data_IF_934819828224
#
_entry.id   IF_934819828224
#
_cell.length_a   1.000
_cell.length_b   1.000
_cell.length_c   1.000
_cell.angle_alpha   90.00
_cell.angle_beta   90.00
_cell.angle_gamma   90.00
#
_symmetry.space_group_name_H-M   'P 1'
#
loop_
_entity.id
_entity.type
_entity.pdbx_description
1 polymer ?
#
# COMPACT_ATOMS: atom_id res chain seq x y z
N UNK A 1 -15.27 -4.48 16.86
CA UNK A 1 -16.20 -5.27 17.05
C UNK A 1 -15.25 -6.43 18.42
N UNK A 2 -15.77 -7.27 18.13
CA UNK A 2 -15.23 -8.81 19.83
C UNK A 2 -13.81 -9.33 18.99
N UNK A 3 -13.61 -9.09 17.89
CA UNK A 3 -12.64 -9.96 16.71
C UNK A 3 -11.88 -8.51 16.08
N UNK A 4 -11.49 -7.39 16.81
CA UNK A 4 -10.93 -5.99 16.10
C UNK A 4 -9.45 -6.81 16.78
N UNK A 5 -8.30 -6.83 15.61
CA UNK A 5 -6.96 -6.89 15.60
C UNK A 5 -6.83 -5.31 15.82
N UNK A 6 -5.93 -4.86 16.40
CA UNK A 6 -4.74 -3.16 15.96
C UNK A 6 -4.03 -3.84 14.76
N UNK A 7 -4.53 -2.45 13.73
CA UNK A 7 -3.69 -2.48 12.52
C UNK A 7 -4.31 -3.30 11.92
N UNK A 8 -4.99 -3.75 11.74
CA UNK A 8 -5.82 -5.13 10.51
C UNK A 8 -6.03 -4.29 8.99
N UNK A 9 -5.62 -5.04 7.97
CA UNK A 9 -5.73 -4.11 6.64
C UNK A 9 -7.27 -4.59 6.04
N UNK A 10 -7.47 -5.47 6.52
CA UNK A 10 -8.90 -5.74 6.06
C UNK A 10 -10.57 -5.80 6.90
N UNK A 11 -11.84 -5.46 6.59
CA UNK A 11 -12.78 -5.61 7.62
C UNK A 11 -13.25 -6.89 6.57
N UNK A 12 -13.87 -7.98 7.82
CA UNK A 12 -14.30 -9.05 7.15
C UNK A 12 -15.75 -9.11 8.18
N UNK A 13 -16.42 -9.53 7.60
CA UNK A 13 -18.11 -9.97 8.36
C UNK A 13 -18.52 -11.24 7.58
N UNK A 14 -19.27 -12.11 8.90
CA UNK A 14 -20.19 -13.17 7.98
C UNK A 14 -21.21 -12.95 7.36
N UNK A 15 -22.09 -14.15 6.62
CA UNK A 15 -23.15 -13.67 6.12
C UNK A 15 -24.00 -13.92 6.81
N UNK A 16 -24.00 -14.54 8.16
CA UNK A 16 -24.76 -15.08 8.87
C UNK A 16 -23.95 -15.89 10.40
N UNK A 17 -25.42 -16.35 11.29
CA UNK A 17 -24.70 -17.20 12.22
C UNK A 17 -24.70 -18.52 12.27
N UNK A 18 -24.62 -18.71 11.03
CA UNK A 18 -24.34 -20.34 10.81
C UNK A 18 -23.48 -20.61 9.56
N UNK A 19 -22.54 -21.10 9.71
CA UNK A 19 -21.78 -21.06 8.37
C UNK A 19 -20.03 -20.23 9.01
N UNK A 20 -19.17 -19.75 7.74
CA UNK A 20 -18.01 -19.39 7.81
C UNK A 20 -17.89 -18.52 6.13
N UNK A 21 -19.32 -18.45 5.73
CA UNK A 21 -19.21 -17.71 4.63
C UNK A 21 -19.28 -16.04 4.73
N UNK A 22 -18.18 -15.19 4.49
CA UNK A 22 -18.46 -13.57 4.29
C UNK A 22 -17.69 -12.96 3.60
N UNK A 23 -18.05 -11.36 3.69
CA UNK A 23 -17.57 -10.77 2.74
C UNK A 23 -16.05 -9.93 3.58
N UNK A 24 -15.60 -9.40 2.54
CA UNK A 24 -14.38 -8.47 2.73
C UNK A 24 -14.28 -7.77 2.00
N UNK A 25 -14.20 -6.66 2.54
CA UNK A 25 -13.31 -4.85 2.40
C UNK A 25 -12.51 -4.32 3.13
N UNK A 26 -11.68 -3.73 1.91
CA UNK A 26 -10.74 -2.88 2.31
C UNK A 26 -10.62 -1.77 1.26
N UNK A 27 -9.26 -0.76 2.08
CA UNK A 27 -9.33 0.64 1.01
C UNK A 27 -7.84 0.55 0.76
N UNK A 28 -7.70 1.60 -0.17
CA UNK A 28 -6.34 2.24 -0.75
C UNK A 28 -6.47 3.84 -0.71
N UNK A 29 -5.70 4.78 -0.80
CA UNK A 29 -5.40 6.09 -1.30
C UNK A 29 -4.34 5.85 -0.87
N UNK A 30 -3.40 7.00 -2.36
CA UNK A 30 -2.17 7.96 -1.83
C UNK A 30 -2.39 9.33 -2.30
N UNK A 31 -3.24 10.00 -1.51
CA UNK A 31 -3.40 11.59 -1.72
C UNK A 31 -2.07 12.46 -1.89
N UNK A 32 -1.00 12.29 -0.79
CA UNK A 32 0.31 13.09 -0.94
C UNK A 32 0.87 13.38 -2.05
N UNK A 33 0.36 11.93 -2.70
CA UNK A 33 1.33 11.28 -4.13
C UNK A 33 0.42 12.24 -5.36
N UNK A 34 -0.61 12.42 -5.29
CA UNK A 34 -1.59 13.38 -6.37
C UNK A 34 -0.60 14.40 -6.08
N UNK A 35 0.01 15.26 -5.26
CA UNK A 35 0.36 16.34 -5.85
C UNK A 35 1.42 16.95 -6.86
N UNK A 36 1.78 15.71 -6.91
CA UNK A 36 3.23 15.77 -8.19
C UNK A 36 2.93 15.03 -9.20
N UNK A 37 2.53 13.40 -9.02
CA UNK A 37 1.91 12.67 -9.96
C UNK A 37 0.44 12.12 -9.69
N UNK A 38 -0.36 12.72 -10.13
CA UNK A 38 -1.69 12.19 -10.13
C UNK A 38 -2.31 10.71 -10.42
N UNK A 39 -1.51 10.31 -11.92
CA UNK A 39 -1.92 9.31 -12.10
C UNK A 39 -1.25 8.01 -11.47
N UNK A 40 0.25 8.16 -10.89
CA UNK A 40 0.70 7.43 -9.68
C UNK A 40 -0.12 7.47 -8.63
N UNK A 41 -0.59 8.13 -8.02
CA UNK A 41 -1.22 8.05 -7.18
C UNK A 41 -2.35 7.41 -6.87
N UNK A 42 -3.33 7.23 -8.26
CA UNK A 42 -5.03 6.54 -8.72
C UNK A 42 -4.30 4.60 -9.08
N UNK A 43 -2.63 5.13 -9.44
CA UNK A 43 -2.68 3.62 -9.87
C UNK A 43 -1.99 2.83 -8.20
N UNK A 44 -2.01 3.50 -7.29
CA UNK A 44 -1.24 2.98 -6.02
C UNK A 44 -1.99 2.98 -4.86
N UNK A 45 -3.33 3.84 -4.79
CA UNK A 45 -4.75 3.72 -4.68
C UNK A 45 -5.57 1.99 -4.74
N UNK A 46 -5.19 2.24 -6.23
CA UNK A 46 -5.84 0.74 -6.23
C UNK A 46 -4.83 -0.68 -5.68
N UNK A 47 -3.53 -0.38 -6.29
CA UNK A 47 -2.80 -1.19 -5.39
C UNK A 47 -2.51 -1.32 -3.74
N UNK A 48 -3.06 -0.66 -3.53
CA UNK A 48 -3.17 -0.56 -1.69
C UNK A 48 -4.39 -1.69 -1.01
N UNK A 49 -5.88 -0.87 -2.06
CA UNK A 49 -6.72 -1.32 -1.85
C UNK A 49 -6.77 -3.12 -1.87
N UNK A 50 -5.92 -3.58 -3.14
CA UNK A 50 -5.56 -4.75 -3.39
C UNK A 50 -4.84 -5.62 -2.35
N UNK A 51 -3.58 -5.10 -1.99
CA UNK A 51 -2.48 -5.61 -1.31
C UNK A 51 -3.32 -5.52 0.45
N UNK A 52 -3.98 -4.50 0.64
CA UNK A 52 -4.55 -4.57 2.04
C UNK A 52 -5.85 -5.77 1.96
N UNK A 53 -6.52 -5.72 1.17
CA UNK A 53 -7.27 -7.00 0.32
C UNK A 53 -7.04 -8.64 0.44
N UNK A 54 -6.00 -8.99 0.28
CA UNK A 54 -4.89 -9.88 0.16
C UNK A 54 -4.34 -10.47 1.84
N UNK A 55 -4.93 -9.66 2.95
CA UNK A 55 -5.52 -10.52 3.50
C UNK A 55 -6.26 -11.85 3.84
N UNK A 56 -7.23 -11.43 3.36
CA UNK A 56 -9.02 -12.01 3.59
C UNK A 56 -8.35 -13.43 2.28
N UNK A 57 -9.00 -13.96 2.54
CA UNK A 57 -9.50 -15.65 1.46
C UNK A 57 -10.32 -15.53 0.40
N UNK A 58 -10.08 -14.49 -0.14
CA UNK A 58 -10.82 -13.84 -1.93
C UNK A 58 -10.70 -15.13 -2.65
N UNK A 59 -9.20 -15.35 -2.87
CA UNK A 59 -8.88 -16.63 -3.63
C UNK A 59 -8.61 -16.05 -4.95
N UNK A 60 -9.71 -15.60 -6.02
CA UNK A 60 -9.49 -14.97 -6.89
C UNK A 60 -9.28 -13.72 -7.34
N UNK A 61 -8.29 -12.55 -8.15
CA UNK A 61 -8.15 -11.40 -8.19
C UNK A 61 -9.71 -11.02 -9.29
N UNK A 62 -9.89 -11.74 -9.88
CA UNK A 62 -10.72 -11.53 -11.14
C UNK A 62 -12.42 -11.62 -10.27
N UNK A 63 -12.83 -12.42 -8.97
CA UNK A 63 -13.44 -12.05 -8.36
C UNK A 63 -13.69 -10.60 -7.74
N UNK A 64 -13.04 -10.28 -7.24
CA UNK A 64 -12.83 -8.71 -6.30
C UNK A 64 -13.27 -7.48 -7.54
N UNK A 65 -14.70 -6.68 -6.96
CA UNK A 65 -14.97 -5.70 -7.39
C UNK A 65 -14.41 -4.14 -6.51
N UNK A 66 -14.30 -3.23 -7.03
CA UNK A 66 -13.53 -2.32 -6.85
C UNK A 66 -14.81 -0.63 -7.07
N UNK A 67 -15.23 0.03 -6.11
CA UNK A 67 -15.92 1.40 -5.82
C UNK A 67 -14.35 2.31 -5.82
N UNK A 68 -14.69 3.13 -6.84
CA UNK A 68 -13.69 4.40 -6.80
C UNK A 68 -14.76 6.08 -6.63
N UNK A 69 -14.11 6.49 -5.18
CA UNK A 69 -14.74 8.13 -5.26
C UNK A 69 -13.97 9.29 -5.50
N UNK A 70 -14.11 9.82 -6.16
CA UNK A 70 -13.17 10.77 -7.39
C UNK A 70 -13.39 12.38 -6.09
N UNK A 71 -12.34 12.73 -5.77
CA UNK A 71 -12.35 14.46 -5.13
C UNK A 71 -11.62 14.93 -6.11
N UNK A 72 -11.72 16.19 -6.60
CA UNK A 72 -10.95 17.34 -7.76
C UNK A 72 -11.72 18.71 -7.82
N UNK A 73 -10.91 19.82 -7.26
CA UNK A 73 -11.31 20.54 -7.83
C UNK A 73 -11.86 21.40 -8.91
N UNK A 74 -11.97 20.88 -9.82
CA UNK A 74 -12.66 21.24 -11.37
C UNK A 74 -13.09 22.76 -11.51
N UNK A 75 -12.88 22.57 -12.67
CA UNK A 75 -12.73 24.34 -13.05
C UNK A 75 -11.56 25.55 -12.72
N UNK A 76 -10.41 24.49 -11.84
CA UNK A 76 -9.08 25.46 -11.45
C UNK A 76 -8.16 24.76 -12.21
N UNK A 77 -7.35 25.32 -12.85
CA UNK A 77 -6.24 25.13 -13.97
C UNK A 77 -5.73 24.17 -13.69
N UNK A 78 -5.39 23.39 -14.40
CA UNK A 78 -4.64 21.95 -14.62
C UNK A 78 -5.61 20.90 -14.16
N UNK A 79 -6.04 20.86 -12.79
CA UNK A 79 -6.96 19.85 -11.95
C UNK A 79 -7.98 19.16 -13.09
N UNK A 80 -8.45 19.79 -14.14
CA UNK A 80 -9.37 18.80 -15.26
C UNK A 80 -8.70 17.92 -15.56
N UNK A 81 -7.77 18.44 -16.19
CA UNK A 81 -6.45 17.15 -17.01
C UNK A 81 -5.37 16.69 -15.80
N UNK A 82 -5.69 16.52 -14.82
CA UNK A 82 -5.16 15.70 -14.04
C UNK A 82 -5.99 14.40 -13.19
N UNK A 83 -7.55 15.12 -13.47
CA UNK A 83 -8.66 14.18 -13.36
C UNK A 83 -8.72 13.13 -14.20
N UNK A 84 -8.63 13.66 -15.92
CA UNK A 84 -8.65 13.34 -16.93
C UNK A 84 -7.89 11.79 -16.53
N UNK A 85 -6.48 12.44 -17.02
CA UNK A 85 -5.15 11.66 -16.75
C UNK A 85 -4.94 9.93 -15.60
N UNK A 86 -5.83 10.58 -14.56
CA UNK A 86 -5.73 9.74 -13.25
C UNK A 86 -6.78 8.75 -13.72
N UNK A 87 -7.92 9.34 -14.27
CA UNK A 87 -8.65 7.76 -14.34
C UNK A 87 -8.66 7.46 -15.47
N UNK A 88 -7.67 7.56 -16.46
CA UNK A 88 -7.42 6.83 -17.87
C UNK A 88 -6.49 5.67 -17.26
N UNK A 89 -5.45 6.83 -16.41
CA UNK A 89 -4.68 5.70 -15.66
C UNK A 89 -5.17 4.50 -14.87
N UNK A 90 -6.06 4.58 -14.22
CA UNK A 90 -7.07 3.85 -13.24
C UNK A 90 -7.56 2.79 -14.01
N UNK A 91 -7.89 3.05 -15.04
CA UNK A 91 -8.85 2.45 -16.17
C UNK A 91 -7.84 1.42 -16.49
N UNK A 92 -6.76 1.53 -17.61
CA UNK A 92 -5.81 1.22 -18.31
C UNK A 92 -5.30 0.11 -16.84
N UNK A 93 -5.21 0.34 -15.60
CA UNK A 93 -4.42 -0.78 -14.82
C UNK A 93 -5.38 -1.58 -14.53
N UNK A 94 -6.84 -1.32 -14.37
CA UNK A 94 -7.87 -2.15 -13.76
C UNK A 94 -7.88 -3.04 -15.14
N UNK A 95 -8.27 -2.39 -16.48
CA UNK A 95 -7.66 -3.62 -17.36
C UNK A 95 -6.81 -4.79 -17.27
N UNK A 96 -5.63 -4.50 -17.12
CA UNK A 96 -4.12 -5.06 -17.34
C UNK A 96 -4.54 -6.19 -16.09
N UNK A 97 -4.95 -5.72 -15.32
CA UNK A 97 -4.89 -6.64 -14.12
C UNK A 97 -5.91 -7.35 -13.61
N UNK A 98 -7.46 -6.90 -14.80
CA UNK A 98 -8.87 -8.15 -14.56
C UNK A 98 -9.74 -7.58 -13.72
N UNK A 99 -9.50 -6.56 -13.06
CA UNK A 99 -10.61 -6.25 -11.71
C UNK A 99 -11.63 -4.98 -12.47
N UNK A 100 -12.85 -5.33 -11.76
CA UNK A 100 -13.44 -3.65 -12.43
C UNK A 100 -13.85 -2.57 -11.04
N UNK A 101 -14.34 -1.35 -11.96
CA UNK A 101 -14.83 -0.10 -10.53
C UNK A 101 -16.58 -0.26 -11.30
N UNK A 102 -17.37 -1.16 -10.98
CA UNK A 102 -18.87 -1.04 -11.14
C UNK A 102 -19.33 0.10 -10.62
N UNK A 103 -18.92 0.63 -9.70
CA UNK A 103 -19.74 2.03 -9.09
C UNK A 103 -18.83 2.80 -8.72
N UNK A 104 -19.42 4.06 -8.40
CA UNK A 104 -18.13 5.02 -7.88
C UNK A 104 -18.96 6.52 -7.68
N UNK A 105 -18.17 7.73 -6.95
CA UNK A 105 -19.03 8.80 -7.04
C UNK A 105 -18.00 9.88 -7.29
N UNK A 106 -17.97 11.06 -7.32
CA UNK A 106 -17.40 12.08 -7.18
C UNK A 106 -17.71 13.16 -6.66
N UNK A 107 -16.56 14.32 -6.16
CA UNK A 107 -17.22 15.54 -5.78
C UNK A 107 -15.87 16.20 -6.27
N UNK A 108 -16.97 16.94 -7.07
CA UNK A 108 -15.49 17.89 -8.25
C UNK A 108 -15.77 19.43 -7.73
N UNK A 109 -16.31 19.96 -6.35
CA UNK A 109 -15.91 21.12 -6.01
C UNK A 109 -14.83 21.51 -5.01
N UNK A 110 -13.81 20.45 -4.85
CA UNK A 110 -13.38 20.71 -3.58
C UNK A 110 -12.03 21.72 -3.52
N UNK A 111 -13.02 22.85 -2.99
CA UNK A 111 -12.51 23.95 -2.53
C UNK A 111 -13.25 24.47 -1.32
N UNK A 112 -12.77 25.47 -0.55
CA UNK A 112 -13.19 26.10 0.72
C UNK A 112 -12.58 27.33 0.22
N UNK A 113 -13.86 28.25 -0.17
CA UNK A 113 -14.07 30.01 -0.43
C UNK A 113 -14.31 30.41 1.48
N UNK A 114 -13.73 31.71 1.79
CA UNK A 114 -13.82 32.36 2.51
C UNK A 114 -13.77 33.96 2.69
N UNK A 115 -14.08 34.52 3.50
CA UNK A 115 -13.80 35.88 3.54
C UNK A 115 -12.99 36.31 4.85
N UNK A 116 -12.00 37.11 5.01
CA UNK A 116 -11.71 37.68 6.11
C UNK A 116 -11.02 38.77 6.41
N UNK A 117 -11.31 39.52 6.87
CA UNK A 117 -11.17 41.12 7.03
C UNK A 117 -11.56 41.76 5.60
N UNK A 118 -12.52 41.21 4.59
CA UNK A 118 -12.84 42.19 3.26
C UNK A 118 -12.09 41.39 2.26
N UNK A 119 -10.92 40.56 2.44
CA UNK A 119 -10.18 39.67 1.25
C UNK A 119 -10.45 37.80 1.25
N UNK A 120 -10.83 37.96 0.22
CA UNK A 120 -11.29 36.66 -0.07
C UNK A 120 -10.46 35.58 -0.18
N UNK A 121 -10.67 34.78 0.54
CA UNK A 121 -9.45 33.49 0.58
C UNK A 121 -10.27 32.00 0.24
N UNK A 122 -9.37 31.31 -0.69
CA UNK A 122 -9.54 29.91 -0.52
C UNK A 122 -8.51 29.16 -0.37
N UNK A 123 -8.64 27.88 -0.29
CA UNK A 123 -8.10 26.30 -0.02
C UNK A 123 -8.52 25.32 -1.20
N UNK A 124 -7.85 24.94 -2.14
CA UNK A 124 -7.91 24.06 -3.09
C UNK A 124 -7.41 22.77 -2.36
N UNK A 125 -8.44 21.49 -2.32
CA UNK A 125 -7.94 20.26 -2.01
C UNK A 125 -7.33 20.08 -3.26
N UNK A 126 -5.97 19.26 -3.62
CA UNK A 126 -5.63 18.08 -4.44
C UNK A 126 -6.27 17.19 -5.28
N UNK A 127 -5.81 16.88 -6.24
CA UNK A 127 -6.57 15.71 -6.76
C UNK A 127 -6.54 14.51 -5.13
N UNK A 128 -8.02 13.73 -5.58
CA UNK A 128 -8.00 12.48 -4.50
C UNK A 128 -8.37 11.67 -4.96
N UNK A 129 -7.67 10.09 -4.84
CA UNK A 129 -8.92 9.14 -5.34
C UNK A 129 -9.19 8.17 -3.77
N UNK A 130 -10.14 7.80 -3.39
CA UNK A 130 -10.55 6.45 -2.23
C UNK A 130 -10.84 5.61 -3.25
N UNK A 131 -10.19 4.05 -3.42
CA UNK A 131 -10.75 3.17 -3.72
C UNK A 131 -11.00 1.86 -2.77
N UNK A 132 -12.25 1.49 -2.91
CA UNK A 132 -12.61 0.74 -1.95
C UNK A 132 -12.49 -0.46 -2.36
N UNK A 133 -11.73 -1.94 -2.34
CA UNK A 133 -12.16 -3.29 -2.85
C UNK A 133 -13.57 -4.27 -2.28
N UNK A 134 -13.92 -5.26 -2.84
CA UNK A 134 -14.71 -6.05 -2.18
C UNK A 134 -14.28 -7.15 -2.63
N UNK A 135 -14.38 -8.48 -1.84
CA UNK A 135 -15.13 -9.75 -2.60
C UNK A 135 -15.74 -10.51 -1.40
N UNK A 136 -16.23 -11.68 -1.90
CA UNK A 136 -16.87 -12.31 -1.22
C UNK A 136 -15.77 -13.34 -0.96
N UNK A 137 -15.80 -14.10 0.59
CA UNK A 137 -15.20 -14.66 1.57
C UNK A 137 -15.54 -16.20 1.63
N UNK A 138 -14.78 -17.18 1.34
CA UNK A 138 -15.44 -18.62 1.47
C UNK A 138 -15.13 -19.18 2.67
N UNK A 139 -14.18 -19.01 3.67
CA UNK A 139 -13.85 -19.00 4.92
C UNK A 139 -13.76 -17.62 5.66
N UNK A 140 -13.88 -16.75 6.56
CA UNK A 140 -14.07 -16.00 6.94
C UNK A 140 -12.64 -16.19 8.51
N UNK A 141 -12.36 -17.49 8.95
CA UNK A 141 -11.63 -17.58 9.81
C UNK A 141 -9.99 -17.86 8.85
N UNK A 142 -9.71 -17.77 7.59
CA UNK A 142 -8.94 -17.60 7.15
C UNK A 142 -8.43 -16.16 6.97
N UNK A 143 -9.24 -15.47 7.37
CA UNK A 143 -8.32 -14.25 7.42
C UNK A 143 -7.54 -13.42 8.31
N UNK A 144 -6.20 -12.65 7.47
CA UNK A 144 -4.84 -12.91 7.69
C UNK A 144 -5.11 -11.64 8.52
N UNK A 145 -4.18 -11.55 9.61
CA UNK A 145 -3.77 -10.22 10.77
C UNK A 145 -2.19 -9.81 10.43
N UNK A 146 -1.94 -8.47 11.16
CA UNK A 146 -0.62 -8.25 11.46
C UNK A 146 -0.02 -8.89 12.80
N UNK A 147 -1.54 -9.77 13.74
CA UNK A 147 -0.90 -10.41 14.91
C UNK A 147 0.10 -11.49 14.47
N UNK A 148 1.44 -11.41 15.09
CA UNK A 148 2.60 -12.79 14.75
C UNK A 148 2.29 -14.18 15.55
N UNK A 149 1.72 -15.06 14.61
CA UNK A 149 1.96 -16.68 15.64
C UNK A 149 3.26 -16.33 16.46
N UNK A 150 3.22 -16.98 17.65
CA UNK A 150 4.59 -16.85 18.50
C UNK A 150 4.55 -18.40 18.95
N UNK A 151 3.91 -19.34 18.47
CA UNK A 151 4.00 -20.57 18.91
C UNK A 151 3.83 -21.43 17.81
N UNK A 152 3.99 -21.05 16.80
CA UNK A 152 4.12 -21.86 15.85
C UNK A 152 5.85 -22.38 15.41
N UNK A 153 6.88 -22.54 16.40
CA UNK A 153 8.07 -23.07 16.16
C UNK A 153 9.12 -21.96 15.60
N UNK A 154 10.05 -22.24 14.81
CA UNK A 154 10.74 -21.39 14.04
C UNK A 154 10.07 -20.97 12.82
N UNK A 155 10.00 -19.44 12.64
CA UNK A 155 8.90 -18.74 11.42
C UNK A 155 10.07 -17.55 10.84
N UNK A 156 9.78 -17.44 9.69
CA UNK A 156 10.56 -16.14 9.27
C UNK A 156 9.43 -15.28 9.15
N UNK A 157 9.85 -13.52 8.88
CA UNK A 157 9.01 -12.62 8.55
C UNK A 157 9.71 -12.08 7.22
N UNK A 158 9.09 -12.22 6.42
CA UNK A 158 9.29 -11.89 4.56
C UNK A 158 8.88 -10.70 4.31
N UNK A 159 9.53 -9.87 3.33
CA UNK A 159 9.07 -8.86 2.81
C UNK A 159 8.98 -9.27 1.02
N UNK A 160 7.63 -9.08 0.83
CA UNK A 160 7.48 -9.40 -0.53
C UNK A 160 7.36 -7.64 -1.32
N UNK A 161 8.04 -7.28 -1.76
CA UNK A 161 8.45 -6.38 -2.55
C UNK A 161 8.10 -6.15 -3.66
N UNK A 162 7.36 -5.02 -4.21
CA UNK A 162 6.88 -4.80 -5.52
C UNK A 162 8.04 -3.12 -6.18
N UNK A 163 8.43 -2.62 -4.96
CA UNK A 163 8.95 -1.02 -5.36
C UNK A 163 10.61 -1.09 -5.90
N UNK A 164 10.68 -0.05 -5.62
CA UNK A 164 12.21 0.57 -6.25
C UNK A 164 13.04 1.74 -5.37
N UNK A 165 12.48 1.67 -4.20
CA UNK A 165 12.62 2.65 -3.01
C UNK A 165 12.50 3.64 -3.02
N UNK A 166 11.08 4.37 -3.33
CA UNK A 166 11.04 6.04 -4.07
C UNK A 166 9.97 6.40 -3.15
N UNK A 167 11.23 7.42 -2.66
CA UNK A 167 10.36 8.24 -1.18
C UNK A 167 9.50 9.22 -1.34
N UNK A 168 9.26 9.85 -2.70
CA UNK A 168 8.16 10.69 -3.18
C UNK A 168 6.72 10.39 -2.48
N UNK A 169 6.01 11.30 -1.96
CA UNK A 169 4.32 11.60 -1.15
C UNK A 169 4.62 10.57 0.34
N UNK A 170 5.59 10.32 0.75
CA UNK A 170 5.91 9.49 1.88
C UNK A 170 5.85 10.45 3.09
N UNK A 171 5.14 9.52 4.52
CA UNK A 171 4.98 10.58 5.12
C UNK A 171 6.85 10.67 6.10
N UNK A 172 7.23 10.06 5.78
CA UNK A 172 9.07 10.79 5.76
C UNK A 172 9.69 11.90 5.23
N UNK A 173 8.73 12.07 4.11
CA UNK A 173 8.97 13.26 3.16
C UNK A 173 7.83 14.34 4.01
N UNK A 174 6.96 14.00 4.17
CA UNK A 174 6.11 15.17 5.29
C UNK A 174 6.31 15.44 6.41
N UNK A 175 6.79 14.69 6.88
CA UNK A 175 7.83 14.83 8.36
C UNK A 175 8.86 16.37 8.21
N UNK A 176 9.51 16.20 7.01
CA UNK A 176 10.90 16.88 6.71
C UNK A 176 9.86 18.26 6.01
N UNK A 177 8.91 18.42 5.69
CA UNK A 177 8.10 19.38 4.78
C UNK A 177 8.28 19.33 3.77
N UNK A 178 8.49 18.52 2.82
CA UNK A 178 9.09 17.69 1.52
C UNK A 178 8.12 17.17 0.81
N UNK A 179 8.19 16.78 -0.34
CA UNK A 179 6.99 15.92 -1.12
C UNK A 179 7.65 15.04 -1.94
N UNK A 180 9.20 15.26 -2.30
CA UNK A 180 9.97 14.31 -2.63
C UNK A 180 9.76 14.57 -4.26
N UNK A 181 10.35 13.78 -4.95
CA UNK A 181 10.76 13.61 -6.21
C UNK A 181 10.29 12.16 -6.93
N UNK A 182 10.74 11.56 -6.53
CA UNK A 182 10.31 10.01 -7.18
C UNK A 182 9.31 9.70 -6.37
N UNK A 183 8.24 9.41 -7.38
CA UNK A 183 7.08 8.89 -7.16
C UNK A 183 6.64 7.36 -7.10
N UNK A 184 6.41 6.61 -6.18
CA UNK A 184 6.08 5.42 -6.49
C UNK A 184 4.40 5.23 -6.99
N UNK A 185 5.02 3.67 -7.87
CA UNK A 185 4.07 3.81 -8.80
C UNK A 185 3.72 1.76 -9.37
N UNK A 186 2.55 1.94 -9.65
CA UNK A 186 2.72 0.39 -10.08
C UNK A 186 3.23 0.01 -11.61
N UNK A 187 4.88 -0.13 -10.98
CA UNK A 187 5.66 0.20 -12.56
C UNK A 187 5.00 -1.38 -13.38
N UNK A 188 5.07 -2.75 -12.97
CA UNK A 188 4.25 -3.87 -13.23
C UNK A 188 2.87 -4.49 -13.25
N UNK A 189 2.35 -4.18 -13.56
CA UNK A 189 0.44 -4.87 -12.72
C UNK A 189 0.52 -6.07 -12.80
N UNK A 190 1.85 -6.88 -13.84
CA UNK A 190 1.47 -8.22 -13.58
C UNK A 190 2.63 -9.02 -12.80
N UNK A 191 3.57 -8.02 -11.66
CA UNK A 191 3.75 -8.38 -10.61
C UNK A 191 2.68 -7.99 -9.60
N UNK A 192 1.74 -6.71 -9.24
CA UNK A 192 0.94 -6.89 -8.14
C UNK A 192 -0.07 -8.16 -8.57
N UNK A 193 -0.55 -7.95 -9.70
CA UNK A 193 -1.17 -9.75 -9.65
C UNK A 193 -0.53 -11.03 -9.28
N UNK A 194 0.63 -10.96 -9.54
CA UNK A 194 1.79 -11.93 -8.91
C UNK A 194 1.86 -12.27 -7.38
N UNK A 195 1.86 -10.75 -6.99
CA UNK A 195 2.19 -10.73 -5.37
C UNK A 195 0.44 -11.41 -4.89
N UNK A 196 -0.78 -10.85 -5.08
CA UNK A 196 -1.93 -10.94 -4.60
C UNK A 196 -2.03 -12.77 -4.88
N UNK A 197 -1.79 -13.34 -6.11
CA UNK A 197 -2.32 -14.68 -6.74
C UNK A 197 -0.93 -15.61 -5.63
N UNK A 198 0.37 -15.02 -5.09
CA UNK A 198 0.99 -15.54 -4.31
C UNK A 198 0.80 -15.76 -2.86
N UNK A 199 -0.24 -14.59 -1.94
CA UNK A 199 -0.36 -14.25 -0.75
C UNK A 199 -1.82 -15.60 -0.98
N UNK A 200 -2.98 -15.29 -1.59
CA UNK A 200 -3.54 -16.10 -2.00
C UNK A 200 -3.75 -17.69 -1.72
N UNK A 201 -2.22 -17.96 -2.47
CA UNK A 201 -2.12 -19.62 -2.55
C UNK A 201 -1.37 -20.03 -1.29
N UNK A 202 -0.64 -19.01 -0.46
CA UNK A 202 0.37 -19.40 0.40
C UNK A 202 -0.79 -19.23 2.19
N UNK A 203 -1.90 -18.86 1.52
CA UNK A 203 -3.46 -18.62 2.70
C UNK A 203 -4.02 -19.73 2.76
N UNK A 204 -4.10 -20.20 1.19
CA UNK A 204 -4.84 -21.32 0.98
C UNK A 204 -4.28 -22.63 1.51
N UNK A 205 -2.41 -22.76 1.56
CA UNK A 205 -1.35 -23.49 1.63
C UNK A 205 -1.35 -23.89 3.18
N UNK A 206 -1.85 -23.10 3.92
CA UNK A 206 -1.95 -23.05 5.36
C UNK A 206 -0.27 -22.56 5.75
N UNK A 207 0.74 -22.05 5.08
CA UNK A 207 1.69 -21.86 5.52
C UNK A 207 1.59 -20.02 5.58
N UNK A 208 0.42 -19.43 5.46
CA UNK A 208 0.79 -17.86 5.94
C UNK A 208 0.16 -17.71 7.19
N UNK A 209 0.90 -17.15 8.61
CA UNK A 209 0.83 -17.31 9.58
C UNK A 209 0.16 -15.84 9.88
N UNK A 210 0.78 -14.87 9.18
CA UNK A 210 0.35 -13.41 9.69
C UNK A 210 0.43 -12.39 8.28
N UNK A 211 -0.38 -11.41 8.32
CA UNK A 211 -0.26 -10.27 6.94
C UNK A 211 -0.30 -9.31 7.56
N UNK A 212 0.71 -7.99 6.74
CA UNK A 212 0.27 -6.70 6.88
C UNK A 212 1.05 -6.04 5.73
N UNK A 213 0.15 -5.18 5.35
CA UNK A 213 0.77 -4.26 3.83
C UNK A 213 1.58 -3.91 4.18
N UNK A 214 2.23 -3.05 3.16
CA UNK A 214 3.70 -1.91 3.30
C UNK A 214 2.73 -0.53 2.77
N UNK A 215 2.25 0.12 3.86
CA UNK A 215 1.91 1.59 3.39
C UNK A 215 2.58 2.29 3.86
N UNK A 216 1.42 3.18 4.93
CA UNK A 216 2.28 4.90 5.68
C UNK A 216 3.11 4.43 6.27
N UNK A 217 4.50 4.99 5.77
CA UNK A 217 5.72 4.71 6.74
C UNK A 217 6.77 3.58 6.24
N UNK A 218 5.98 3.72 5.85
CA UNK A 218 6.85 2.02 4.63
C UNK A 218 7.44 0.64 5.86
N UNK A 219 7.95 0.16 5.15
CA UNK A 219 8.75 -1.23 6.36
C UNK A 219 8.84 -1.08 7.69
N UNK A 220 9.44 -0.03 8.25
CA UNK A 220 9.48 0.04 9.38
C UNK A 220 8.36 0.72 9.99
N UNK A 221 7.72 1.05 9.80
CA UNK A 221 6.08 1.14 10.32
C UNK A 221 5.21 0.37 10.65
N UNK A 222 4.80 -0.78 9.50
CA UNK A 222 4.08 -2.17 9.19
C UNK A 222 4.98 -2.96 9.88
N UNK A 223 6.54 -3.21 10.47
CA UNK A 223 7.42 -3.92 11.28
C UNK A 223 7.02 -3.85 12.54
N UNK A 224 6.92 -2.01 13.33
CA UNK A 224 6.06 -2.04 14.07
C UNK A 224 5.04 -1.98 14.51
N UNK A 225 4.09 -1.86 13.50
CA UNK A 225 2.33 -2.50 13.71
C UNK A 225 2.28 -4.06 14.14
N UNK A 226 3.05 -5.00 13.13
CA UNK A 226 3.29 -6.27 13.80
C UNK A 226 3.61 -6.61 14.83
N UNK A 227 4.46 -5.76 15.59
CA UNK A 227 5.15 -5.87 17.04
C UNK A 227 4.27 -5.79 18.15
N UNK A 228 3.17 -4.36 17.68
CA UNK A 228 2.23 -3.83 18.54
C UNK A 228 1.24 -4.76 18.86
N UNK A 229 0.83 -5.31 17.55
CA UNK A 229 -0.20 -5.89 17.88
C UNK A 229 0.16 -7.53 18.49
N UNK A 230 1.28 -8.12 18.04
CA UNK A 230 1.39 -9.23 19.37
C UNK A 230 2.22 -9.11 20.33
N UNK A 231 2.22 -7.70 20.64
CA UNK A 231 3.32 -7.22 22.06
C UNK A 231 4.59 -7.79 21.97
N UNK A 232 5.58 -8.21 20.89
CA UNK A 232 6.87 -8.78 20.77
C UNK A 232 7.90 -7.92 20.33
N UNK A 233 8.88 -8.18 19.84
CA UNK A 233 10.09 -7.68 19.27
C UNK A 233 10.14 -7.87 18.28
N UNK A 234 10.67 -7.08 17.49
CA UNK A 234 11.08 -7.73 15.94
C UNK A 234 12.74 -7.59 16.15
N UNK A 235 13.22 -8.11 14.82
CA UNK A 235 15.15 -7.92 14.35
C UNK A 235 14.73 -7.76 13.08
N UNK A 236 15.35 -6.67 12.58
CA UNK A 236 14.80 -6.87 11.17
C UNK A 236 16.45 -6.97 10.97
N UNK A 237 16.98 -7.90 9.63
CA UNK A 237 18.37 -8.16 8.72
C UNK A 237 18.34 -7.05 8.11
N UNK A 238 18.94 -5.78 7.27
CA UNK A 238 18.81 -4.88 6.75
C UNK A 238 20.04 -5.35 5.39
N UNK A 239 21.00 -5.99 5.85
CA UNK A 239 21.48 -6.15 4.77
C UNK A 239 21.20 -6.89 3.68
N UNK A 240 20.66 -7.89 3.32
CA UNK A 240 19.60 -7.98 2.29
C UNK A 240 19.09 -7.15 2.00
N UNK A 241 18.17 -6.68 2.09
CA UNK A 241 17.34 -5.33 1.46
C UNK A 241 18.14 -4.30 0.83
N UNK A 242 19.79 -3.97 1.83
CA UNK A 242 20.45 -2.60 1.49
C UNK A 242 21.55 -2.84 0.73
N UNK A 243 21.30 -4.57 0.17
CA UNK A 243 22.88 -4.83 -0.75
C UNK A 243 22.28 -4.16 -2.21
N UNK A 244 23.35 -3.79 -2.21
CA UNK A 244 23.06 -3.27 -4.73
C UNK A 244 24.16 -4.33 -5.22
N UNK A 245 23.52 -5.20 -5.86
CA UNK A 245 23.76 -6.23 -6.68
C UNK A 245 24.50 -5.91 -7.50
N UNK A 246 24.19 -4.66 -8.22
CA UNK A 246 24.65 -3.59 -9.40
C UNK A 246 25.91 -2.86 -9.12
N UNK A 247 26.04 -2.41 -8.04
CA UNK A 247 26.91 -1.82 -7.42
C UNK A 247 28.60 -3.15 -7.67
N UNK A 248 28.95 -3.24 -8.74
CA UNK A 248 30.10 -4.07 -9.45
C UNK A 248 30.97 -4.33 -8.11
N UNK A 249 31.51 -5.71 -7.82
CA UNK A 249 33.10 -5.41 -7.20
C UNK A 249 33.99 -5.16 -7.99
N UNK A 250 34.45 -3.92 -7.62
CA UNK A 250 35.34 -2.80 -8.58
C UNK A 250 36.32 -3.61 -7.87
N UNK A 251 36.76 -4.88 -8.05
CA UNK A 251 38.61 -4.93 -7.79
C UNK A 251 38.86 -5.30 -6.82
N UNK A 252 38.62 -6.26 -6.29
CA UNK A 252 38.93 -7.07 -4.94
C UNK A 252 39.77 -5.85 -3.61
N UNK A 253 39.66 -4.74 -3.83
CA UNK A 253 40.55 -4.00 -2.98
C UNK A 253 38.96 -3.65 -1.55
N UNK A 254 39.53 -3.73 -0.61
CA UNK A 254 39.54 -3.59 1.02
C UNK A 254 37.86 -2.90 0.64
N UNK A 255 36.89 -2.89 1.05
CA UNK A 255 35.88 -1.38 1.32
C UNK A 255 36.22 -0.81 2.36
N UNK A 256 36.26 0.62 1.45
CA UNK A 256 36.39 1.92 2.77
C UNK A 256 35.29 2.01 3.79
N UNK A 257 35.31 1.78 4.80
CA UNK A 257 34.29 1.67 5.55
C UNK A 257 33.34 2.93 5.69
N UNK A 258 34.19 3.95 5.54
CA UNK A 258 33.65 5.27 5.25
C UNK A 258 32.97 5.76 4.12
N UNK A 259 33.25 4.59 2.82
CA UNK A 259 32.55 4.69 1.60
C UNK A 259 31.06 4.29 1.84
N UNK A 260 31.20 3.33 2.68
CA UNK A 260 30.46 2.21 2.64
C UNK A 260 28.83 2.83 3.64
N UNK A 261 29.31 3.28 4.94
CA UNK A 261 28.63 4.11 5.96
C UNK A 261 27.42 4.93 5.12
N UNK A 262 28.04 6.10 4.04
CA UNK A 262 27.04 7.15 3.70
C UNK A 262 26.34 6.31 2.96
N UNK A 263 26.82 5.33 1.80
CA UNK A 263 25.84 4.90 1.12
C UNK A 263 24.69 3.72 1.80
N UNK A 264 25.25 2.98 2.79
CA UNK A 264 24.36 2.34 3.15
C UNK A 264 23.52 3.05 3.96
N UNK A 265 23.39 4.01 4.66
CA UNK A 265 22.19 4.56 5.51
C UNK A 265 21.41 5.21 4.36
N UNK A 266 22.00 5.98 3.08
CA UNK A 266 20.80 6.44 2.15
C UNK A 266 19.67 5.28 1.55
N UNK A 267 20.48 3.70 1.54
CA UNK A 267 19.91 2.51 1.12
C UNK A 267 18.97 2.40 2.11
N UNK A 268 19.23 2.39 3.40
CA UNK A 268 18.79 1.68 4.31
C UNK A 268 17.43 2.61 4.90
N UNK A 269 17.36 4.00 4.59
CA UNK A 269 16.39 5.15 4.83
C UNK A 269 15.50 4.32 3.88
N UNK A 270 15.74 4.33 2.73
CA UNK A 270 15.17 4.11 1.08
C UNK A 270 14.19 2.84 1.36
N UNK A 271 15.01 1.91 1.92
CA UNK A 271 14.24 0.53 2.43
C UNK A 271 13.06 0.45 3.45
N UNK A 272 13.44 1.44 4.24
CA UNK A 272 12.76 1.09 5.50
C UNK A 272 11.69 1.81 5.35
N UNK A 273 11.37 3.53 4.85
CA UNK A 273 10.52 4.18 4.71
C UNK A 273 9.86 4.27 3.45
N UNK A 274 10.38 3.76 2.35
CA UNK A 274 9.51 3.72 1.28
C UNK A 274 7.95 3.32 1.24
N UNK A 275 7.02 3.81 0.75
CA UNK A 275 5.96 3.88 0.85
C UNK A 275 5.24 2.79 -0.76
N UNK A 276 6.27 2.11 -1.16
CA UNK A 276 5.97 1.06 -2.97
C UNK A 276 4.98 0.26 -1.76
N UNK A 277 4.14 -0.56 -2.78
CA UNK A 277 3.59 -1.67 -2.67
C UNK A 277 4.35 -2.79 -2.37
N UNK A 278 3.81 -3.42 -1.26
CA UNK A 278 4.63 -4.91 -0.35
C UNK A 278 3.73 -5.12 0.29
N UNK A 279 4.15 -6.33 0.64
CA UNK A 279 3.89 -6.95 2.48
C UNK A 279 4.87 -7.49 3.10
N UNK A 280 4.55 -7.29 5.03
CA UNK A 280 5.24 -8.26 5.33
C UNK A 280 4.57 -9.70 5.78
N UNK A 281 5.07 -10.49 5.56
CA UNK A 281 4.23 -12.16 5.99
C UNK A 281 5.33 -12.72 6.48
N UNK A 282 4.54 -13.27 7.19
CA UNK A 282 4.92 -14.64 8.11
C UNK A 282 4.77 -16.08 8.12
N UNK A 283 5.51 -16.91 7.68
CA UNK A 283 5.53 -18.09 7.34
C UNK A 283 6.75 -19.05 8.37
#
# INVERSE_FOLDING_TARGET
GPWQVPVADVAVTTMGYQGYLGEAFAMGERTPLAVFDAPASGRMAIGEALTNLAAADVGELGKVKLSANWMAPCGVAGEDARLFDTVEAVSDLCKAIGVSIPVGKDSLSMRTAWEDQGVKKQVVSPLSVVITSFAAVDDVRKTKTPQLAVDQGETELLLLDLGQNRLGGSCLAQVYNATGSDAPDVDDPAKLKGLFDAVQKLNRDGLLLAYHDRSDGGLFVAACEMAFATRRGVSLDLDGICYDSGAGDVDGSEKRPDLLAGRDFEHIVRALFNEELGALIQI
#
